data_IF_765582727988
#
_entry.id   IF_765582727988
#
_cell.length_a   1.000
_cell.length_b   1.000
_cell.length_c   1.000
_cell.angle_alpha   90.00
_cell.angle_beta   90.00
_cell.angle_gamma   90.00
#
_symmetry.space_group_name_H-M   'P 1'
#
loop_
_entity.id
_entity.type
_entity.pdbx_description
1 polymer ?
#
# COMPACT_ATOMS: atom_id res chain seq x y z
N UNK A 1 -18.64 -3.04 -3.96
CA UNK A 1 -17.61 -2.00 -3.73
C UNK A 1 -16.05 -2.01 -4.89
N UNK A 2 -16.03 -0.93 -5.16
CA UNK A 2 -15.11 -0.50 -6.66
C UNK A 2 -13.91 -0.19 -5.40
N UNK A 3 -13.05 -0.94 -6.40
CA UNK A 3 -11.25 -0.64 -5.34
C UNK A 3 -11.03 0.08 -6.65
N UNK A 4 -10.45 1.47 -6.15
CA UNK A 4 -9.06 2.50 -7.13
C UNK A 4 -8.21 2.19 -6.85
N UNK A 5 -6.85 2.11 -8.02
CA UNK A 5 -5.51 2.09 -7.34
C UNK A 5 -5.33 3.18 -8.35
N UNK A 6 -4.07 3.82 -7.68
CA UNK A 6 -3.49 4.74 -8.38
C UNK A 6 -4.61 6.16 -9.02
N UNK A 7 -5.38 6.52 -7.97
CA UNK A 7 -6.23 7.70 -7.92
C UNK A 7 -5.60 9.37 -6.73
N UNK A 8 -4.66 8.99 -6.21
CA UNK A 8 -3.87 9.79 -5.64
C UNK A 8 -2.57 9.55 -6.11
N UNK A 9 -1.81 10.97 -5.29
CA UNK A 9 -0.21 10.87 -5.68
C UNK A 9 0.26 10.01 -4.38
N UNK A 10 -0.09 10.09 -3.41
CA UNK A 10 0.00 8.81 -2.40
C UNK A 10 0.35 7.45 -2.73
N UNK A 11 -0.49 7.21 -3.91
CA UNK A 11 -0.45 6.24 -4.22
C UNK A 11 0.88 5.64 -4.89
N UNK A 12 1.84 6.57 -5.75
CA UNK A 12 2.90 6.49 -5.87
C UNK A 12 4.13 6.16 -4.14
N UNK A 13 3.86 7.01 -3.56
CA UNK A 13 4.54 6.46 -2.03
C UNK A 13 3.87 5.17 -1.37
N UNK A 14 2.77 4.38 -1.40
CA UNK A 14 2.78 3.08 -1.36
C UNK A 14 3.08 2.50 -2.30
N UNK A 15 3.55 2.32 -3.53
CA UNK A 15 4.53 1.83 -4.32
C UNK A 15 6.04 1.99 -4.62
N UNK A 16 6.23 2.78 -3.48
CA UNK A 16 7.15 3.00 -3.63
C UNK A 16 8.07 1.91 -2.01
N UNK A 17 7.21 2.19 -1.40
CA UNK A 17 6.98 1.72 0.38
C UNK A 17 7.14 0.20 0.04
N UNK A 18 6.17 -0.62 -1.22
CA UNK A 18 5.90 -1.86 -1.56
C UNK A 18 7.58 -2.24 -2.07
N UNK A 19 8.08 -1.48 -2.96
CA UNK A 19 9.37 -1.63 -3.51
C UNK A 19 10.64 -1.97 -2.43
N UNK A 20 10.74 -0.80 -1.62
CA UNK A 20 11.36 -1.08 -0.57
C UNK A 20 11.69 -2.13 0.71
N UNK A 21 10.28 -2.52 0.60
CA UNK A 21 10.10 -3.37 1.41
C UNK A 21 10.55 -4.76 1.49
N UNK A 22 11.13 -5.13 0.30
CA UNK A 22 12.01 -6.29 -0.47
C UNK A 22 13.55 -6.08 0.23
N UNK A 23 14.02 -4.87 0.41
CA UNK A 23 15.66 -4.72 1.45
C UNK A 23 15.29 -3.86 2.96
N UNK A 24 14.57 -3.54 2.83
CA UNK A 24 13.86 -3.31 4.59
C UNK A 24 12.56 -3.81 5.16
N UNK A 25 12.66 -4.82 5.35
CA UNK A 25 11.51 -6.14 5.75
C UNK A 25 10.29 -5.45 6.58
N UNK A 26 11.13 -4.23 7.75
CA UNK A 26 10.46 -3.50 8.60
C UNK A 26 9.08 -2.33 7.93
N UNK A 27 9.26 -2.05 6.49
CA UNK A 27 8.31 -1.12 6.02
C UNK A 27 6.85 -1.89 6.12
N UNK A 28 6.78 -3.08 5.40
CA UNK A 28 5.82 -3.72 5.70
C UNK A 28 5.07 -3.71 6.81
N UNK A 29 5.79 -3.85 8.16
CA UNK A 29 4.83 -4.00 8.87
C UNK A 29 4.48 -2.38 9.49
N UNK A 30 5.27 -1.36 9.16
CA UNK A 30 5.20 -0.18 9.20
C UNK A 30 3.91 0.75 8.52
N UNK A 31 4.05 0.00 7.14
CA UNK A 31 2.90 0.68 6.76
C UNK A 31 1.75 -0.11 6.76
N UNK A 32 1.43 -1.47 6.60
CA UNK A 32 0.27 -2.46 7.37
C UNK A 32 0.01 -1.78 8.84
N UNK A 33 0.76 -1.29 9.34
CA UNK A 33 0.18 -0.67 11.18
C UNK A 33 -0.39 0.45 10.73
N UNK A 34 0.30 1.73 10.26
CA UNK A 34 -0.32 3.25 9.50
C UNK A 34 -1.06 2.85 8.91
N UNK A 35 -1.86 1.83 8.08
CA UNK A 35 -3.05 2.11 6.96
C UNK A 35 -4.21 1.36 7.61
N UNK A 36 -3.66 0.43 8.91
CA UNK A 36 -4.71 -0.09 9.50
C UNK A 36 -5.16 1.03 10.63
N UNK A 37 -4.51 1.55 11.26
CA UNK A 37 -5.26 2.60 12.00
C UNK A 37 -5.50 3.83 11.18
N UNK A 38 -5.30 4.32 9.78
CA UNK A 38 -5.72 5.15 8.91
C UNK A 38 -7.06 4.89 8.78
N UNK A 39 -7.35 4.09 8.53
CA UNK A 39 -8.35 3.48 8.30
C UNK A 39 -9.39 3.02 9.17
N UNK A 40 -8.88 2.63 10.44
CA UNK A 40 -9.44 2.63 11.63
C UNK A 40 -10.16 3.98 12.20
N UNK A 41 -9.17 4.89 12.11
CA UNK A 41 -9.65 6.60 12.63
C UNK A 41 -10.67 7.12 11.14
N UNK A 42 -10.10 7.14 10.08
CA UNK A 42 -11.10 7.65 8.60
C UNK A 42 -12.22 6.63 8.82
N UNK A 43 -12.40 5.73 9.18
CA UNK A 43 -13.52 4.46 8.79
C UNK A 43 -14.52 5.12 10.39
N UNK A 44 -14.59 5.21 11.56
CA UNK A 44 -14.76 6.02 12.42
C UNK A 44 -15.58 7.71 12.13
N UNK A 45 -14.97 8.25 11.41
CA UNK A 45 -15.67 9.49 10.77
C UNK A 45 -15.92 9.17 9.16
N UNK A 46 -16.57 8.38 8.70
CA UNK A 46 -17.16 7.79 7.37
C UNK A 46 -16.25 8.17 6.57
N UNK A 47 -15.07 8.60 6.90
CA UNK A 47 -13.95 9.39 5.56
C UNK A 47 -13.25 8.47 4.63
N UNK A 48 -13.39 7.39 4.50
CA UNK A 48 -12.51 6.32 4.04
C UNK A 48 -13.72 5.23 3.72
N UNK A 49 -13.26 4.67 2.64
CA UNK A 49 -13.87 3.29 2.03
C UNK A 49 -13.25 2.01 2.13
N UNK A 50 -14.13 1.30 2.49
CA UNK A 50 -13.24 -0.22 2.37
C UNK A 50 -12.42 -0.22 0.83
N UNK A 51 -12.27 0.19 -0.39
CA UNK A 51 -12.00 0.31 -0.90
C UNK A 51 -10.94 0.94 -1.16
N UNK A 52 -10.44 2.18 -0.53
CA UNK A 52 -9.71 3.04 -0.37
C UNK A 52 -8.54 2.43 0.15
N UNK A 53 -8.56 1.61 1.22
CA UNK A 53 -8.03 1.14 2.12
C UNK A 53 -7.16 -0.21 1.13
N UNK A 54 -7.96 -1.38 0.48
CA UNK A 54 -7.64 -2.13 -0.48
C UNK A 54 -7.09 -1.84 -1.49
N UNK A 55 -7.45 -0.78 -2.10
CA UNK A 55 -5.93 0.28 -3.25
C UNK A 55 -5.05 0.39 -2.69
N UNK A 56 -5.01 0.86 -1.11
CA UNK A 56 -3.66 1.24 -0.69
C UNK A 56 -2.50 0.00 -0.67
N UNK A 57 -2.89 -0.83 -0.35
CA UNK A 57 -2.41 -2.50 -0.12
C UNK A 57 -2.46 -2.63 -1.28
N UNK A 58 -2.69 -2.62 -2.76
CA UNK A 58 -2.34 -3.28 -3.72
C UNK A 58 -1.55 -2.75 -4.28
N UNK A 59 -1.48 -1.11 -4.33
CA UNK A 59 -0.04 -0.21 -4.56
C UNK A 59 0.95 -0.63 -4.27
N UNK A 60 1.21 -1.15 -2.98
CA UNK A 60 2.06 -1.77 -2.19
C UNK A 60 2.65 -3.28 -2.68
N UNK A 61 1.32 -4.13 -2.58
CA UNK A 61 1.95 -5.44 -3.54
C UNK A 61 1.98 -5.10 -4.44
N UNK A 62 2.00 -4.58 -5.29
CA UNK A 62 2.48 -3.72 -6.80
C UNK A 62 3.81 -3.49 -6.82
N UNK A 63 4.15 -2.91 -5.81
CA UNK A 63 5.42 -1.96 -5.86
C UNK A 63 6.21 -3.09 -5.27
N UNK A 64 6.19 -3.76 -4.35
CA UNK A 64 6.92 -5.38 -3.97
C UNK A 64 6.98 -6.51 -5.05
N UNK A 65 5.94 -6.50 -5.84
CA UNK A 65 6.00 -7.31 -7.07
C UNK A 65 6.82 -6.90 -7.84
N UNK A 66 6.98 -5.70 -8.38
CA UNK A 66 7.88 -5.62 -9.55
C UNK A 66 9.17 -5.51 -9.05
N UNK A 67 9.71 -5.03 -8.06
CA UNK A 67 11.05 -5.31 -7.29
C UNK A 67 11.59 -6.87 -7.35
N UNK A 68 10.45 -7.61 -7.00
CA UNK A 68 10.77 -8.58 -6.51
C UNK A 68 10.87 -9.54 -7.99
N UNK A 69 9.89 -9.38 -9.04
CA UNK A 69 10.18 -9.45 -10.41
C UNK A 69 11.33 -9.33 -10.93
N UNK A 70 12.02 -7.89 -10.60
CA UNK A 70 13.19 -7.38 -11.44
C UNK A 70 14.54 -8.14 -10.59
N UNK A 71 14.30 -8.53 -9.07
CA UNK A 71 15.45 -9.03 -8.47
C UNK A 71 15.49 -10.28 -8.75
N UNK A 72 14.13 -11.68 -9.13
CA UNK A 72 14.30 -12.83 -9.71
C UNK A 72 15.31 -13.20 -10.80
N UNK A 73 15.09 -11.69 -11.85
CA UNK A 73 15.36 -12.02 -13.41
C UNK A 73 16.93 -11.74 -13.58
N UNK A 74 17.41 -11.11 -12.32
CA UNK A 74 19.36 -10.82 -12.24
C UNK A 74 19.57 -11.66 -11.84
#
# INVERSE_FOLDING_TARGET
MRVEVFDDWKSFIHLLLGASSLFLPWVMAIFLGYELVEFCYKRKRRREKIGEFIGDFMEFLVGAGIVGLVLGML
#
